data_IF_193654247286
#
_entry.id   IF_193654247286
#
_cell.length_a   1.000
_cell.length_b   1.000
_cell.length_c   1.000
_cell.angle_alpha   90.00
_cell.angle_beta   90.00
_cell.angle_gamma   90.00
#
_symmetry.space_group_name_H-M   'P 1'
#
loop_
_entity.id
_entity.type
_entity.pdbx_description
1 polymer ?
#
# COMPACT_ATOMS: atom_id res chain seq x y z
N UNK A 1 64.83 -39.67 9.21
CA UNK A 1 64.52 -40.27 7.78
C UNK A 1 64.02 -41.73 7.90
N UNK A 2 62.80 -42.20 6.90
CA UNK A 2 62.06 -42.39 6.01
C UNK A 2 60.50 -42.46 5.66
N UNK A 3 59.62 -42.32 5.03
CA UNK A 3 58.58 -43.05 4.46
C UNK A 3 57.34 -43.40 4.77
N UNK A 4 56.62 -42.80 4.98
CA UNK A 4 55.46 -42.86 4.41
C UNK A 4 54.49 -43.56 3.54
N UNK A 5 53.25 -44.52 4.21
CA UNK A 5 52.24 -44.45 3.10
C UNK A 5 50.61 -45.65 3.67
N UNK A 6 49.87 -44.91 3.89
CA UNK A 6 48.32 -45.30 4.29
C UNK A 6 48.11 -46.25 5.36
N UNK A 7 46.48 -46.44 6.09
CA UNK A 7 45.44 -46.39 5.33
C UNK A 7 44.19 -46.64 6.68
N UNK A 8 43.32 -46.46 7.34
CA UNK A 8 41.65 -45.96 6.41
C UNK A 8 41.02 -45.99 7.24
N UNK A 9 39.77 -45.17 6.69
CA UNK A 9 39.06 -44.27 7.82
C UNK A 9 37.71 -45.16 8.58
N UNK A 10 37.30 -44.58 9.83
CA UNK A 10 35.86 -44.79 10.30
C UNK A 10 35.69 -43.47 11.05
N UNK A 11 34.38 -43.03 11.20
CA UNK A 11 33.40 -44.05 10.43
C UNK A 11 31.87 -43.49 11.61
N UNK A 12 31.29 -42.55 11.54
CA UNK A 12 29.50 -42.69 12.64
C UNK A 12 28.97 -41.95 11.84
N UNK A 13 27.32 -42.59 11.94
CA UNK A 13 26.37 -42.39 11.34
C UNK A 13 25.59 -41.25 11.39
N UNK A 14 24.66 -40.72 10.56
CA UNK A 14 23.65 -39.54 10.54
C UNK A 14 22.28 -40.88 11.32
N UNK A 15 21.44 -39.71 11.72
CA UNK A 15 20.19 -41.16 12.40
C UNK A 15 19.28 -40.65 11.67
N UNK A 16 18.45 -41.45 10.54
CA UNK A 16 17.47 -41.18 9.48
C UNK A 16 16.04 -41.44 10.66
N UNK A 17 15.06 -40.59 10.77
CA UNK A 17 14.34 -41.18 11.66
C UNK A 17 12.90 -40.89 10.50
N UNK A 18 12.90 -42.77 10.22
CA UNK A 18 11.66 -42.88 9.20
C UNK A 18 10.34 -43.05 9.76
N UNK A 19 9.62 -41.71 9.55
CA UNK A 19 7.96 -42.92 10.23
C UNK A 19 7.38 -43.43 9.28
N UNK A 20 6.30 -43.79 9.62
CA UNK A 20 5.58 -45.19 8.73
C UNK A 20 4.65 -44.98 8.18
N UNK A 21 3.91 -44.59 7.11
CA UNK A 21 2.66 -44.46 6.39
C UNK A 21 1.91 -45.97 6.89
N UNK A 22 0.41 -45.60 7.59
CA UNK A 22 -0.30 -46.62 7.39
C UNK A 22 -1.45 -46.41 6.74
N UNK A 23 -1.64 -47.00 5.41
CA UNK A 23 -2.79 -46.24 5.31
C UNK A 23 -4.32 -47.51 5.05
N UNK A 24 -5.03 -46.61 6.29
CA UNK A 24 -6.47 -47.19 6.04
C UNK A 24 -7.73 -47.32 5.48
N UNK A 25 -8.20 -47.69 4.87
CA UNK A 25 -10.00 -47.16 4.37
C UNK A 25 -11.25 -47.37 5.43
N UNK A 26 -11.88 -46.68 5.57
CA UNK A 26 -13.50 -46.81 5.96
C UNK A 26 -14.27 -46.99 4.74
N UNK A 27 -14.74 -48.33 5.08
CA UNK A 27 -15.84 -48.55 3.99
C UNK A 27 -17.01 -47.47 4.43
N UNK A 28 -17.82 -47.60 3.08
CA UNK A 28 -18.85 -46.86 2.91
C UNK A 28 -20.39 -47.66 2.97
N UNK A 29 -21.28 -46.94 3.90
CA UNK A 29 -22.31 -47.55 4.69
C UNK A 29 -23.62 -46.51 4.99
N UNK A 30 -24.49 -47.14 4.30
CA UNK A 30 -25.79 -45.96 4.24
C UNK A 30 -27.21 -46.72 3.75
N UNK A 31 -28.20 -46.59 3.72
CA UNK A 31 -29.08 -45.45 4.63
C UNK A 31 -29.60 -45.57 5.79
N UNK A 32 -30.71 -44.91 6.37
CA UNK A 32 -31.55 -45.01 5.23
C UNK A 32 -32.20 -43.17 5.37
N UNK A 33 -32.93 -43.26 4.32
CA UNK A 33 -33.69 -41.73 4.00
C UNK A 33 -34.93 -41.16 5.22
N UNK A 34 -35.02 -40.43 6.03
CA UNK A 34 -36.23 -40.20 6.61
C UNK A 34 -36.52 -38.38 5.99
N UNK A 35 -37.76 -38.02 5.73
CA UNK A 35 -38.89 -36.94 5.71
C UNK A 35 -37.99 -35.83 5.50
N UNK A 36 -38.79 -35.26 4.04
CA UNK A 36 -39.22 -34.16 3.80
C UNK A 36 -40.21 -33.32 4.60
N UNK A 37 -39.69 -32.62 5.51
CA UNK A 37 -40.80 -31.92 6.69
C UNK A 37 -40.52 -30.51 5.29
N UNK A 38 -41.75 -29.88 5.19
CA UNK A 38 -42.49 -28.50 4.54
C UNK A 38 -42.47 -28.20 5.55
N UNK A 39 -41.82 -26.81 5.20
CA UNK A 39 -41.84 -25.41 5.99
C UNK A 39 -43.37 -24.67 6.14
N UNK A 40 -44.21 -24.77 7.68
CA UNK A 40 -45.34 -24.44 7.78
C UNK A 40 -45.22 -22.66 7.59
N UNK A 41 -46.78 -22.36 6.70
CA UNK A 41 -46.71 -21.07 6.25
C UNK A 41 -46.62 -20.12 8.20
N UNK A 42 -46.18 -18.79 8.14
CA UNK A 42 -45.59 -17.74 9.19
C UNK A 42 -47.32 -17.49 9.28
N UNK A 43 -47.53 -17.20 10.27
CA UNK A 43 -48.98 -16.33 10.47
C UNK A 43 -48.88 -14.89 9.80
N UNK A 44 -50.51 -14.63 9.14
CA UNK A 44 -50.31 -13.34 9.15
C UNK A 44 -50.17 -12.24 9.88
N UNK A 45 -50.07 -11.30 9.05
CA UNK A 45 -50.08 -9.61 10.13
C UNK A 45 -51.37 -9.57 10.10
N UNK A 46 -51.39 -8.92 11.53
CA UNK A 46 -52.64 -8.37 12.63
C UNK A 46 -53.62 -7.28 11.76
N UNK A 47 -54.54 -7.05 11.44
CA UNK A 47 -54.98 -5.74 10.75
C UNK A 47 -54.93 -4.46 12.19
N UNK A 48 -54.06 -3.38 11.66
CA UNK A 48 -54.31 -1.96 12.27
C UNK A 48 -55.91 -1.26 12.52
N UNK A 49 -55.70 -1.04 13.31
CA UNK A 49 -57.03 -0.18 14.12
C UNK A 49 -56.49 1.50 14.08
N UNK A 50 -57.30 2.28 13.83
CA UNK A 50 -57.27 3.94 13.42
C UNK A 50 -57.35 4.60 14.39
N UNK A 51 -56.53 5.15 14.99
CA UNK A 51 -57.13 6.20 15.91
C UNK A 51 -56.01 7.17 15.96
N UNK A 52 -56.85 9.04 16.71
CA UNK A 52 -56.50 9.81 15.76
C UNK A 52 -55.91 10.82 15.60
N UNK A 53 -56.11 11.86 14.65
CA UNK A 53 -55.59 13.26 14.38
C UNK A 53 -55.04 13.99 15.60
N UNK A 54 -54.13 13.89 15.85
CA UNK A 54 -53.65 15.24 16.99
C UNK A 54 -53.34 16.68 16.07
N UNK A 55 -53.71 17.67 16.89
CA UNK A 55 -53.27 19.06 16.14
C UNK A 55 -52.11 19.68 16.25
N UNK A 56 -51.10 19.58 15.51
CA UNK A 56 -50.57 21.28 15.81
C UNK A 56 -49.38 21.48 16.29
N UNK A 57 -48.17 20.86 16.08
CA UNK A 57 -46.54 21.12 16.71
C UNK A 57 -46.10 21.82 15.26
N UNK A 58 -45.30 23.32 15.76
CA UNK A 58 -44.80 23.93 14.39
C UNK A 58 -43.40 22.92 14.23
N UNK A 59 -42.95 22.44 13.19
CA UNK A 59 -42.13 21.49 12.74
C UNK A 59 -40.52 22.53 12.76
N UNK A 60 -39.63 22.28 13.62
CA UNK A 60 -38.57 22.57 13.11
C UNK A 60 -37.73 23.17 12.22
N UNK A 61 -37.52 24.09 11.46
CA UNK A 61 -36.86 23.86 10.20
C UNK A 61 -35.94 23.08 9.84
N UNK A 62 -35.50 22.33 8.70
CA UNK A 62 -34.47 21.43 8.04
C UNK A 62 -33.32 21.81 8.74
N UNK A 63 -32.36 21.62 9.33
CA UNK A 63 -30.90 21.55 10.06
C UNK A 63 -30.23 21.50 8.44
N UNK A 64 -29.25 22.69 8.08
CA UNK A 64 -28.79 22.76 7.53
C UNK A 64 -27.38 21.42 7.35
N UNK A 65 -27.63 20.05 6.33
CA UNK A 65 -26.73 19.07 6.59
C UNK A 65 -25.25 20.10 6.33
N UNK A 66 -24.37 19.40 7.79
CA UNK A 66 -22.94 19.73 7.56
C UNK A 66 -22.06 19.45 5.65
N UNK A 67 -21.69 20.32 5.27
CA UNK A 67 -20.96 19.92 4.35
C UNK A 67 -19.52 19.19 4.35
N UNK A 68 -19.97 17.90 3.73
CA UNK A 68 -18.71 16.71 4.14
C UNK A 68 -17.23 17.67 3.38
N UNK A 69 -16.17 17.65 4.28
CA UNK A 69 -14.64 17.67 4.89
C UNK A 69 -14.46 17.95 3.50
N UNK A 70 -13.96 18.95 2.91
CA UNK A 70 -13.33 19.56 2.03
C UNK A 70 -12.57 18.37 1.57
N UNK A 71 -12.10 17.96 0.27
CA UNK A 71 -11.09 16.99 -0.14
C UNK A 71 -9.76 17.89 -0.21
N UNK A 72 -8.70 17.22 0.30
CA UNK A 72 -7.52 17.53 0.71
C UNK A 72 -6.90 18.33 -0.69
N UNK A 73 -6.57 19.73 -0.56
CA UNK A 73 -6.00 20.68 -1.65
C UNK A 73 -5.35 19.97 -2.43
N UNK A 74 -5.45 19.65 -3.81
CA UNK A 74 -3.97 18.84 -4.76
C UNK A 74 -2.63 19.17 -4.16
N UNK A 75 -1.70 18.51 -3.66
CA UNK A 75 -0.15 18.14 -3.71
C UNK A 75 0.32 18.81 -5.38
N UNK A 76 1.15 19.35 -5.35
CA UNK A 76 2.14 19.29 -6.59
C UNK A 76 2.42 18.02 -6.67
N UNK A 77 2.06 17.25 -7.78
CA UNK A 77 1.92 15.83 -7.93
C UNK A 77 3.68 15.27 -7.66
N UNK A 78 3.55 14.45 -6.84
CA UNK A 78 4.42 13.43 -6.90
C UNK A 78 4.51 12.58 -7.97
N UNK A 79 3.85 12.34 -8.92
CA UNK A 79 4.02 11.66 -9.79
C UNK A 79 5.23 10.79 -10.67
N UNK A 80 5.51 9.88 -10.54
CA UNK A 80 7.22 9.67 -10.83
C UNK A 80 8.30 9.84 -9.65
N UNK A 81 8.40 10.25 -8.61
CA UNK A 81 9.22 10.42 -7.98
C UNK A 81 9.81 9.22 -7.79
N UNK A 82 10.94 9.14 -7.46
CA UNK A 82 11.90 8.21 -6.83
C UNK A 82 12.40 8.39 -5.20
N UNK A 83 12.57 7.39 -4.77
CA UNK A 83 13.28 6.87 -3.74
C UNK A 83 13.76 6.06 -3.55
N UNK A 84 14.38 5.05 -2.19
CA UNK A 84 14.97 3.89 -2.16
C UNK A 84 15.01 3.48 -0.63
N UNK A 85 14.78 2.38 -0.22
CA UNK A 85 15.09 2.04 0.94
C UNK A 85 16.55 1.38 1.22
N UNK A 86 17.15 2.03 2.05
CA UNK A 86 18.41 1.65 2.44
C UNK A 86 19.03 1.58 3.45
N UNK A 87 18.31 1.57 4.69
CA UNK A 87 18.33 0.98 6.02
C UNK A 87 17.66 1.58 6.94
N UNK A 88 16.35 1.24 7.43
CA UNK A 88 15.73 2.03 8.53
C UNK A 88 15.99 3.02 9.43
N UNK A 89 17.45 2.98 9.76
CA UNK A 89 17.97 3.93 10.73
C UNK A 89 18.80 5.24 10.17
N UNK A 90 19.08 6.12 11.16
CA UNK A 90 19.51 7.38 10.84
C UNK A 90 20.25 7.16 9.71
N UNK A 91 20.93 6.19 9.46
CA UNK A 91 22.65 6.11 8.50
C UNK A 91 21.66 6.26 7.10
N UNK A 92 20.10 5.21 6.87
CA UNK A 92 19.73 5.35 5.71
C UNK A 92 18.92 6.55 5.27
N UNK A 93 19.10 7.94 6.05
CA UNK A 93 18.57 9.03 5.73
C UNK A 93 20.09 9.96 5.10
N UNK A 94 20.96 9.92 5.97
CA UNK A 94 22.09 10.14 4.92
C UNK A 94 22.71 9.28 4.00
N UNK A 95 22.18 8.02 3.56
CA UNK A 95 22.12 7.07 2.46
C UNK A 95 21.77 7.46 1.16
N UNK A 96 20.33 8.53 1.56
CA UNK A 96 19.47 8.85 0.70
C UNK A 96 20.15 10.27 -0.15
N UNK A 97 20.94 11.06 0.37
CA UNK A 97 21.36 12.29 0.04
C UNK A 97 22.46 11.86 -1.33
N UNK A 98 23.61 10.62 -0.64
CA UNK A 98 24.30 9.95 -1.36
C UNK A 98 23.91 9.31 -2.86
N UNK A 99 23.39 8.77 -2.89
CA UNK A 99 22.29 8.05 -3.88
C UNK A 99 21.77 9.58 -5.06
N UNK A 100 21.54 10.33 -4.15
CA UNK A 100 20.98 11.27 -5.32
C UNK A 100 22.77 11.85 -6.15
N UNK A 101 23.50 11.83 -5.02
CA UNK A 101 25.00 12.06 -5.65
C UNK A 101 25.53 11.12 -6.82
N UNK A 102 25.17 9.67 -6.60
CA UNK A 102 25.57 8.94 -7.41
C UNK A 102 24.87 8.48 -8.80
N UNK A 103 22.97 9.69 -8.74
CA UNK A 103 22.46 9.62 -9.60
C UNK A 103 22.82 10.67 -10.32
N UNK A 104 23.95 11.47 -10.29
CA UNK A 104 24.32 12.51 -10.58
C UNK A 104 23.93 13.87 -10.18
N UNK A 105 23.64 14.29 -8.89
CA UNK A 105 23.22 14.91 -7.89
C UNK A 105 21.41 15.28 -8.30
N UNK A 106 21.02 13.81 -8.19
CA UNK A 106 19.25 13.64 -8.65
C UNK A 106 18.61 14.20 -6.82
N UNK A 107 17.78 15.21 -7.20
CA UNK A 107 17.53 15.33 -5.76
C UNK A 107 16.20 14.44 -5.80
N UNK A 108 16.01 13.68 -4.78
CA UNK A 108 15.02 12.18 -4.33
C UNK A 108 14.44 12.89 -3.82
N UNK A 109 13.06 12.95 -3.81
CA UNK A 109 11.72 13.22 -3.01
C UNK A 109 11.17 12.20 -2.26
N UNK A 110 11.19 10.94 -2.13
CA UNK A 110 10.62 9.68 -1.00
C UNK A 110 11.95 9.78 -0.55
N UNK A 111 10.98 9.21 1.08
CA UNK A 111 12.35 8.63 1.76
C UNK A 111 11.34 7.67 1.99
N UNK A 112 11.83 6.29 2.18
CA UNK A 112 11.22 4.84 2.22
C UNK A 112 12.08 4.46 3.81
N UNK A 113 11.39 3.75 4.82
CA UNK A 113 11.97 2.94 6.04
C UNK A 113 10.36 2.16 6.40
N UNK A 114 11.21 1.05 7.26
CA UNK A 114 10.25 0.19 7.94
C UNK A 114 9.94 0.41 9.77
N UNK A 115 8.82 0.57 10.26
CA UNK A 115 9.11 -0.23 11.45
C UNK A 115 9.62 -1.79 12.37
N UNK A 116 10.47 -1.14 12.70
CA UNK A 116 10.64 -2.67 13.71
C UNK A 116 9.11 -3.17 13.90
N UNK A 117 8.88 -4.57 13.33
CA UNK A 117 8.15 -5.36 14.02
C UNK A 117 8.01 -6.25 15.08
N UNK A 118 9.18 -6.26 15.57
CA UNK A 118 9.14 -7.56 17.15
C UNK A 118 8.37 -7.40 18.16
N UNK A 119 8.00 -6.15 18.19
CA UNK A 119 6.88 -5.32 19.68
C UNK A 119 6.59 -4.44 18.93
N UNK A 120 5.18 -4.25 19.77
CA UNK A 120 4.35 -2.77 19.84
C UNK A 120 4.81 -1.59 20.09
N UNK A 121 5.79 -1.65 20.70
CA UNK A 121 6.51 -0.22 20.90
C UNK A 121 7.82 0.11 19.98
N UNK A 122 8.11 -0.78 19.03
CA UNK A 122 8.58 -0.71 17.83
C UNK A 122 7.64 -0.13 16.69
N UNK A 123 6.14 -0.33 16.20
CA UNK A 123 5.01 -0.54 15.48
C UNK A 123 4.57 1.18 16.06
N UNK A 124 4.69 1.52 17.15
CA UNK A 124 3.91 2.80 17.99
C UNK A 124 5.36 3.58 17.20
N UNK A 125 6.61 3.67 16.70
CA UNK A 125 7.31 3.93 15.82
C UNK A 125 8.19 5.09 16.91
N UNK A 126 9.40 4.65 17.25
CA UNK A 126 10.27 5.25 18.65
C UNK A 126 10.66 6.80 17.75
N UNK A 127 10.96 7.87 18.69
CA UNK A 127 11.35 8.96 18.23
C UNK A 127 12.26 9.03 17.23
N UNK A 128 13.37 8.01 17.89
CA UNK A 128 15.15 7.95 17.47
C UNK A 128 14.90 7.62 16.24
N UNK A 129 13.59 6.59 15.83
CA UNK A 129 13.77 6.29 14.71
C UNK A 129 13.29 7.07 13.54
N UNK A 130 12.14 7.49 13.80
CA UNK A 130 11.39 8.47 13.02
C UNK A 130 11.77 10.18 12.91
N UNK A 131 12.02 10.80 13.72
CA UNK A 131 12.99 11.89 13.67
C UNK A 131 13.75 12.39 13.07
N UNK A 132 15.25 11.51 12.64
CA UNK A 132 15.69 11.52 11.24
C UNK A 132 14.97 11.45 10.00
N UNK A 133 13.78 10.92 9.83
CA UNK A 133 13.39 10.31 8.76
C UNK A 133 12.11 11.96 8.54
N UNK A 134 11.49 12.43 9.21
CA UNK A 134 10.68 13.04 9.87
C UNK A 134 11.37 14.67 9.38
N UNK A 135 12.87 14.95 9.74
CA UNK A 135 13.77 15.71 9.54
C UNK A 135 14.27 15.76 7.76
N UNK A 136 14.36 14.74 7.53
CA UNK A 136 14.26 14.78 5.91
C UNK A 136 13.31 15.14 5.26
N UNK A 137 11.88 14.94 5.20
CA UNK A 137 10.78 15.37 4.75
C UNK A 137 10.93 16.79 5.14
N UNK A 138 11.41 17.66 5.73
CA UNK A 138 11.07 19.30 6.32
C UNK A 138 11.64 19.57 5.47
N UNK A 139 13.32 19.21 4.88
CA UNK A 139 13.93 19.61 4.33
C UNK A 139 13.61 20.13 2.93
N UNK A 140 12.45 19.70 2.16
CA UNK A 140 11.83 20.28 1.14
C UNK A 140 10.51 20.00 0.77
N UNK A 141 9.74 20.95 0.46
CA UNK A 141 8.32 21.49 0.05
C UNK A 141 8.67 19.73 -1.29
N UNK A 142 7.55 19.50 -1.54
CA UNK A 142 7.10 18.32 -1.95
C UNK A 142 8.14 17.00 -1.87
N UNK A 143 8.83 16.80 -0.66
CA UNK A 143 9.40 15.49 -0.16
C UNK A 143 8.01 14.62 0.46
N UNK A 144 8.16 13.77 0.25
CA UNK A 144 7.56 12.31 1.07
C UNK A 144 8.15 11.48 1.88
N UNK A 145 7.38 10.85 2.77
CA UNK A 145 7.83 9.74 3.94
C UNK A 145 6.82 8.99 3.61
N UNK A 146 7.36 7.62 3.11
CA UNK A 146 6.69 6.09 3.07
C UNK A 146 6.84 5.49 4.14
N UNK A 147 6.11 4.98 4.70
CA UNK A 147 6.68 3.90 6.01
C UNK A 147 5.43 3.17 6.02
N UNK A 148 6.48 1.55 6.09
CA UNK A 148 5.66 0.03 6.25
C UNK A 148 5.48 0.17 7.79
N UNK A 149 4.33 -0.27 7.94
CA UNK A 149 3.68 -0.35 9.06
C UNK A 149 3.39 -1.98 9.03
N UNK A 150 3.79 -2.33 10.06
CA UNK A 150 3.34 -4.13 10.34
C UNK A 150 1.83 -3.59 11.38
N UNK A 151 0.91 -4.30 10.58
CA UNK A 151 0.07 -4.46 11.68
C UNK A 151 -0.17 -5.57 12.56
N UNK A 152 0.51 -6.40 13.21
CA UNK A 152 0.84 -7.18 14.02
C UNK A 152 2.45 -7.20 14.52
N UNK A 153 2.29 -7.52 16.00
CA UNK A 153 4.07 -7.68 16.46
C UNK A 153 4.16 -9.28 16.81
N UNK A 154 5.47 -9.21 16.61
CA UNK A 154 6.49 -10.63 16.21
C UNK A 154 6.41 -10.92 14.71
N UNK A 155 6.26 -9.73 13.83
CA UNK A 155 5.82 -9.72 12.95
C UNK A 155 6.52 -10.20 11.50
N UNK A 156 7.79 -10.87 11.55
CA UNK A 156 8.52 -11.34 11.07
C UNK A 156 8.94 -12.97 11.77
N UNK A 157 8.16 -13.36 12.41
CA UNK A 157 7.90 -14.68 13.50
C UNK A 157 7.05 -15.28 12.82
N UNK A 158 7.86 -17.05 13.05
CA UNK A 158 7.02 -17.89 12.23
C UNK A 158 5.66 -18.03 13.34
N UNK A 159 4.19 -17.98 13.28
CA UNK A 159 2.80 -17.72 13.53
C UNK A 159 2.10 -18.99 13.16
N UNK A 160 1.36 -19.44 14.13
CA UNK A 160 0.98 -20.71 13.62
C UNK A 160 -0.56 -19.43 12.76
N UNK A 161 -1.55 -20.59 11.79
CA UNK A 161 -2.81 -19.91 11.36
C UNK A 161 -3.65 -19.75 12.11
N UNK A 162 -3.81 -20.62 13.24
CA UNK A 162 -4.83 -20.83 14.55
C UNK A 162 -4.44 -18.89 14.97
N UNK A 163 -3.19 -18.68 15.81
CA UNK A 163 -2.40 -17.66 16.73
C UNK A 163 -3.32 -16.18 15.67
N UNK A 164 -2.83 -16.42 14.30
CA UNK A 164 -2.86 -15.43 13.11
C UNK A 164 -4.41 -14.71 13.39
N UNK A 165 -5.23 -15.98 13.30
CA UNK A 165 -6.10 -15.60 13.22
C UNK A 165 -7.30 -15.50 14.17
N UNK A 166 -6.41 -15.67 15.70
CA UNK A 166 -7.04 -15.40 16.92
C UNK A 166 -6.90 -13.43 16.80
N UNK A 167 -4.94 -13.37 16.71
CA UNK A 167 -4.80 -11.84 17.04
C UNK A 167 -4.73 -11.06 15.43
N UNK A 168 -5.63 -11.47 14.71
CA UNK A 168 -6.54 -10.66 13.48
C UNK A 168 -8.26 -10.31 14.35
N UNK A 169 -8.57 -11.09 15.14
CA UNK A 169 -9.61 -11.09 15.44
C UNK A 169 -9.53 -10.50 16.52
N UNK A 170 -9.02 -10.18 17.45
CA UNK A 170 -8.43 -8.96 18.55
C UNK A 170 -8.26 -7.76 17.77
N UNK A 171 -7.25 -7.56 16.81
CA UNK A 171 -7.48 -6.15 15.73
C UNK A 171 -8.60 -6.15 15.28
N UNK A 172 -9.54 -6.87 15.09
CA UNK A 172 -11.01 -6.37 14.03
C UNK A 172 -11.75 -5.98 15.73
N UNK A 173 -11.54 -6.34 16.44
CA UNK A 173 -12.39 -6.05 18.04
C UNK A 173 -11.90 -4.76 18.27
N UNK A 174 -10.58 -4.69 17.95
CA UNK A 174 -10.34 -2.91 18.61
C UNK A 174 -8.86 -2.96 19.52
N UNK A 175 -8.91 -4.33 19.90
CA UNK A 175 -7.61 -4.57 20.70
C UNK A 175 -6.31 -3.64 20.82
N UNK A 176 -5.70 -3.16 19.31
CA UNK A 176 -4.81 -2.73 18.91
C UNK A 176 -4.81 -1.25 18.81
N UNK A 177 -5.63 -0.56 18.41
CA UNK A 177 -6.64 0.48 18.15
C UNK A 177 -5.13 1.37 18.39
N UNK A 178 -4.86 1.78 19.68
CA UNK A 178 -3.95 2.57 20.83
C UNK A 178 -2.61 2.63 20.12
N UNK A 179 -1.86 1.53 19.86
CA UNK A 179 -0.56 1.57 19.12
C UNK A 179 -0.55 2.65 17.68
N UNK A 180 -1.45 2.11 16.60
CA UNK A 180 -1.97 2.90 15.69
C UNK A 180 -2.42 4.54 15.79
N UNK A 181 -2.83 4.76 16.77
CA UNK A 181 -3.13 6.05 17.16
C UNK A 181 -1.67 6.84 18.00
N UNK A 182 -0.84 5.52 18.85
CA UNK A 182 0.11 6.85 19.35
C UNK A 182 1.45 6.85 18.18
N UNK A 183 1.33 5.94 16.86
CA UNK A 183 2.30 6.07 16.09
C UNK A 183 1.87 7.86 15.08
N UNK A 184 0.63 7.70 15.12
CA UNK A 184 0.30 8.49 13.98
C UNK A 184 0.02 9.77 15.43
N UNK A 185 0.27 9.75 16.44
CA UNK A 185 0.26 11.17 17.23
C UNK A 185 1.75 11.21 17.42
N UNK A 186 2.81 10.57 17.40
CA UNK A 186 4.07 10.60 17.07
C UNK A 186 4.52 11.32 15.79
N UNK A 187 3.91 10.91 14.90
CA UNK A 187 3.86 11.48 13.57
C UNK A 187 4.03 12.69 13.22
N UNK A 188 2.42 13.11 13.53
CA UNK A 188 1.85 14.64 13.57
C UNK A 188 2.95 15.58 14.50
N UNK A 189 3.58 14.86 15.46
CA UNK A 189 4.05 15.41 16.76
C UNK A 189 5.79 15.91 15.86
N UNK A 190 6.11 14.95 14.94
CA UNK A 190 7.59 14.92 14.56
C UNK A 190 7.51 16.05 13.03
N UNK A 191 6.37 16.60 12.87
CA UNK A 191 6.55 17.62 11.36
C UNK A 191 6.68 16.85 10.14
N UNK A 192 5.51 15.37 11.06
CA UNK A 192 5.42 14.41 9.12
C UNK A 192 4.12 14.01 9.61
N UNK A 193 2.63 15.11 9.62
CA UNK A 193 1.56 14.61 9.44
C UNK A 193 0.97 14.06 8.27
N UNK A 194 1.40 14.19 7.04
CA UNK A 194 1.55 13.77 5.80
C UNK A 194 2.39 12.53 5.10
N UNK A 195 2.75 11.46 6.07
CA UNK A 195 3.44 10.11 5.83
C UNK A 195 2.35 9.01 5.16
N UNK A 196 2.88 8.22 4.02
CA UNK A 196 2.10 7.58 3.48
C UNK A 196 2.84 6.20 3.82
N UNK A 197 1.41 5.67 4.44
CA UNK A 197 1.39 4.46 5.50
C UNK A 197 1.40 3.17 4.79
N UNK A 198 2.02 2.13 4.64
CA UNK A 198 1.95 1.17 3.81
C UNK A 198 1.44 0.38 5.17
N UNK A 199 0.69 -0.06 5.49
CA UNK A 199 -0.13 -0.65 6.39
C UNK A 199 -0.30 -2.24 5.70
N UNK A 200 0.30 -3.14 6.67
CA UNK A 200 0.80 -4.65 6.75
C UNK A 200 0.45 -5.06 5.08
N UNK A 201 2.09 -4.59 4.94
CA UNK A 201 2.79 -4.73 3.18
C UNK A 201 2.69 -6.59 3.00
N UNK A 202 2.52 -6.67 1.83
CA UNK A 202 2.87 -8.34 1.49
C UNK A 202 1.70 -9.38 1.68
N UNK A 203 0.42 -8.69 2.44
CA UNK A 203 -0.14 -9.83 3.32
C UNK A 203 -0.89 -11.04 2.71
N UNK A 204 -0.86 -11.19 1.43
CA UNK A 204 -1.06 -11.93 0.71
C UNK A 204 -0.07 -13.36 0.76
N UNK A 205 1.17 -13.24 1.13
CA UNK A 205 1.95 -14.19 0.68
C UNK A 205 1.68 -14.99 2.36
N UNK A 206 2.97 -15.46 2.81
CA UNK A 206 2.64 -16.57 4.53
C UNK A 206 4.29 -15.74 5.07
N UNK A 207 5.28 -14.70 4.73
CA UNK A 207 6.05 -14.40 5.80
C UNK A 207 6.10 -13.77 7.09
N UNK A 208 4.27 -12.97 6.74
CA UNK A 208 4.24 -11.73 8.05
C UNK A 208 3.73 -12.67 8.47
N UNK A 209 3.20 -12.35 10.12
CA UNK A 209 2.60 -12.67 11.05
C UNK A 209 1.10 -11.83 10.92
N UNK A 210 1.40 -10.68 10.13
CA UNK A 210 0.25 -9.94 9.86
C UNK A 210 -0.75 -10.04 8.24
N UNK A 211 -0.27 -11.57 7.54
CA UNK A 211 -0.87 -11.71 6.54
C UNK A 211 -2.44 -11.79 6.53
N UNK A 212 -2.92 -11.63 5.78
CA UNK A 212 -4.41 -11.99 5.49
C UNK A 212 -5.35 -13.46 5.42
N UNK A 213 -4.34 -14.56 4.82
CA UNK A 213 -4.67 -15.93 5.54
C UNK A 213 -4.46 -16.15 6.90
N UNK A 214 -5.43 -16.82 7.62
CA UNK A 214 -6.51 -17.53 7.35
C UNK A 214 -7.62 -16.90 7.76
N UNK A 215 -7.83 -15.60 7.85
CA UNK A 215 -8.81 -14.74 7.98
C UNK A 215 -8.90 -13.52 7.55
N UNK A 216 -9.31 -13.12 5.84
CA UNK A 216 -9.45 -12.08 5.36
C UNK A 216 -10.86 -11.04 5.83
N UNK A 217 -11.48 -12.08 6.82
CA UNK A 217 -13.03 -10.86 6.98
C UNK A 217 -12.00 -10.07 8.77
N UNK A 218 -11.35 -10.81 9.09
CA UNK A 218 -10.84 -10.07 10.34
C UNK A 218 -9.90 -9.15 9.75
N UNK A 219 -9.00 -9.46 9.22
CA UNK A 219 -7.89 -8.93 8.28
C UNK A 219 -8.92 -7.45 8.16
N UNK A 220 -9.57 -8.02 7.12
CA UNK A 220 -10.37 -6.10 6.44
C UNK A 220 -10.92 -5.36 7.32
N UNK A 221 -11.46 -6.02 8.70
CA UNK A 221 -11.98 -5.25 9.98
C UNK A 221 -11.31 -4.73 10.30
N UNK A 222 -9.98 -5.32 10.94
CA UNK A 222 -8.75 -4.86 11.62
C UNK A 222 -8.20 -3.69 11.07
N UNK A 223 -7.89 -3.49 9.46
CA UNK A 223 -7.59 -2.60 8.67
C UNK A 223 -8.35 -1.27 8.62
N UNK A 224 -9.45 -1.80 8.99
CA UNK A 224 -10.55 -0.47 8.86
C UNK A 224 -9.99 -0.04 10.11
N UNK A 225 -10.28 -0.79 11.32
CA UNK A 225 -9.65 -0.20 12.62
C UNK A 225 -8.63 0.41 12.82
N UNK A 226 -7.53 0.00 12.22
CA UNK A 226 -6.19 0.79 12.41
C UNK A 226 -6.04 2.19 11.77
N UNK A 227 -6.29 1.88 10.54
CA UNK A 227 -6.99 3.26 9.58
C UNK A 227 -7.74 4.34 10.35
N UNK A 228 -9.03 3.52 10.88
CA UNK A 228 -9.31 4.78 11.97
C UNK A 228 -9.45 5.69 13.28
N UNK A 229 -8.38 4.77 13.60
CA UNK A 229 -7.81 5.04 14.96
C UNK A 229 -6.32 5.96 14.25
N UNK A 230 -5.47 6.18 13.48
CA UNK A 230 -5.06 6.87 12.90
C UNK A 230 -5.72 8.59 12.23
N UNK A 231 -6.60 7.96 11.48
CA UNK A 231 -7.70 9.28 11.05
C UNK A 231 -8.03 9.64 12.24
N UNK A 232 -8.06 9.37 13.24
CA UNK A 232 -8.88 10.15 14.52
C UNK A 232 -7.59 11.35 15.09
N UNK A 233 -6.38 11.16 14.87
CA UNK A 233 -5.32 12.18 15.44
C UNK A 233 -5.77 13.40 15.11
N UNK A 234 -5.51 14.08 15.29
CA UNK A 234 -5.88 15.88 15.18
C UNK A 234 -4.56 16.18 14.55
N UNK A 235 -4.63 16.79 13.07
CA UNK A 235 -3.68 17.68 12.46
C UNK A 235 -3.21 16.50 11.24
N UNK A 236 -3.53 15.09 11.60
CA UNK A 236 -3.00 14.26 10.40
C UNK A 236 -3.58 14.41 8.78
N UNK A 237 -2.94 14.08 7.87
CA UNK A 237 -3.15 13.90 6.21
C UNK A 237 -2.48 12.81 5.86
N UNK A 238 -2.58 11.85 6.55
CA UNK A 238 -1.86 10.34 5.76
C UNK A 238 -2.75 9.69 5.01
N UNK A 239 -2.04 9.13 4.06
CA UNK A 239 -2.56 8.45 3.01
C UNK A 239 -1.99 6.73 3.23
N UNK A 240 -3.14 6.00 3.20
CA UNK A 240 -3.07 4.50 3.30
C UNK A 240 -3.00 3.89 1.97
N UNK A 241 -1.72 3.27 1.88
CA UNK A 241 -1.63 2.33 0.82
C UNK A 241 -1.64 0.87 0.71
N UNK A 242 -2.39 0.36 0.30
CA UNK A 242 -2.88 -1.04 0.06
C UNK A 242 -1.68 -1.64 -0.49
N UNK A 243 -0.89 -2.24 -0.24
CA UNK A 243 0.41 -2.99 -1.45
C UNK A 243 0.59 -4.77 -0.88
N UNK A 244 0.22 -5.60 -1.52
CA UNK A 244 0.32 -6.73 -2.13
C UNK A 244 1.99 -7.25 -2.70
N UNK A 245 2.55 -8.58 -2.71
CA UNK A 245 3.44 -8.87 -3.62
C UNK A 245 2.94 -8.56 -4.66
N UNK A 246 3.56 -9.09 -5.80
CA UNK A 246 3.25 -9.37 -6.65
C UNK A 246 2.41 -10.85 -7.24
N UNK A 247 1.67 -11.16 -7.42
CA UNK A 247 1.10 -12.16 -8.15
C UNK A 247 0.30 -12.73 -6.82
N UNK A 248 0.11 -14.04 -7.11
CA UNK A 248 -0.99 -14.95 -6.10
C UNK A 248 -0.18 -15.43 -4.66
N UNK A 249 0.68 -15.05 -4.65
CA UNK A 249 1.70 -16.42 -3.50
C UNK A 249 0.43 -17.07 -2.68
N UNK A 250 -0.02 -16.92 -1.66
CA UNK A 250 -0.96 -17.63 -0.59
C UNK A 250 -2.35 -17.51 -1.14
N UNK A 251 -2.59 -16.31 -1.59
CA UNK A 251 -4.78 -15.63 -1.37
C UNK A 251 -4.71 -14.48 -2.30
N UNK A 252 -5.36 -14.68 -3.15
CA UNK A 252 -6.06 -13.48 -4.25
C UNK A 252 -6.08 -12.42 -3.05
N UNK A 253 -4.89 -11.08 -3.39
CA UNK A 253 -4.44 -10.00 -2.61
C UNK A 253 -6.31 -8.76 -3.07
N UNK A 254 -7.18 -9.20 -4.13
CA UNK A 254 -8.13 -8.51 -4.26
C UNK A 254 -9.11 -9.29 -3.10
N UNK A 255 -9.20 -10.47 -2.54
CA UNK A 255 -9.79 -11.24 -1.44
C UNK A 255 -9.48 -10.23 0.22
N UNK A 256 -8.72 -9.94 -0.12
CA UNK A 256 -7.92 -8.62 1.23
C UNK A 256 -8.27 -7.20 1.03
N UNK A 257 -8.42 -7.25 0.18
CA UNK A 257 -8.73 -5.27 -0.19
C UNK A 257 -9.94 -4.79 0.79
N UNK A 258 -9.79 -4.37 1.28
CA UNK A 258 -10.88 -3.63 3.05
C UNK A 258 -11.48 -2.75 2.05
N UNK A 259 -11.41 -1.55 1.41
CA UNK A 259 -12.77 -0.99 0.72
C UNK A 259 -12.42 0.48 0.47
N UNK A 260 -13.23 1.51 -0.38
CA UNK A 260 -12.63 2.26 -0.99
C UNK A 260 -12.22 3.72 -0.16
N UNK A 261 -13.21 3.28 1.26
CA UNK A 261 -13.35 4.31 2.34
C UNK A 261 -12.17 4.72 3.38
N UNK A 262 -10.92 3.75 3.03
CA UNK A 262 -9.73 3.05 4.01
C UNK A 262 -8.95 3.30 3.01
N UNK A 263 -8.90 3.38 1.87
CA UNK A 263 -7.41 3.02 0.89
C UNK A 263 -7.44 3.76 0.25
N UNK A 264 -5.84 4.80 0.27
CA UNK A 264 -5.56 6.01 -0.52
C UNK A 264 -5.11 5.80 -2.10
N UNK A 265 -4.21 4.19 -1.97
CA UNK A 265 -2.94 4.11 -2.97
C UNK A 265 -3.41 2.69 -3.21
N UNK A 266 -3.28 1.95 -4.10
CA UNK A 266 -3.04 0.88 -4.38
C UNK A 266 -1.75 0.56 -4.93
N UNK A 267 -1.05 0.10 -3.93
CA UNK A 267 0.61 -0.21 -4.66
C UNK A 267 0.95 -1.59 -4.92
N UNK A 268 2.09 -2.22 -4.79
CA UNK A 268 2.54 -3.94 -5.17
C UNK A 268 4.14 -3.35 -5.26
N UNK A 269 4.53 -4.64 -4.61
CA UNK A 269 6.06 -4.97 -4.41
C UNK A 269 6.22 -5.73 -5.24
N UNK A 270 7.51 -5.54 -6.25
CA UNK A 270 7.53 -6.68 -7.01
C UNK A 270 9.44 -6.44 -7.51
N UNK A 271 10.14 -8.27 -7.31
CA UNK A 271 11.03 -8.65 -7.67
C UNK A 271 10.77 -9.06 -8.96
N UNK A 272 12.55 -9.69 -9.04
CA UNK A 272 12.94 -10.61 -10.44
C UNK A 272 12.34 -11.63 -10.31
N UNK A 273 11.77 -12.60 -9.29
CA UNK A 273 11.35 -13.66 -9.24
C UNK A 273 10.22 -14.50 -9.62
N UNK A 274 9.75 -15.59 -9.98
CA UNK A 274 10.72 -16.73 -9.45
C UNK A 274 11.54 -16.71 -10.53
N UNK A 275 12.95 -17.28 -10.67
CA UNK A 275 14.00 -17.74 -11.32
C UNK A 275 13.66 -18.12 -12.68
N UNK A 276 14.55 -16.96 -13.47
CA UNK A 276 13.95 -17.88 -15.36
C UNK A 276 12.79 -16.62 -15.76
N UNK A 277 12.26 -16.43 -15.00
CA UNK A 277 10.71 -15.39 -15.31
C UNK A 277 11.62 -14.28 -16.16
N UNK A 278 10.47 -13.30 -16.79
CA UNK A 278 10.20 -12.67 -17.79
C UNK A 278 9.59 -11.38 -17.48
N UNK A 279 10.04 -10.05 -17.58
CA UNK A 279 9.02 -8.88 -17.25
C UNK A 279 7.72 -9.19 -17.57
N UNK A 280 7.50 -9.83 -19.12
CA UNK A 280 6.42 -9.68 -19.76
C UNK A 280 5.52 -10.60 -18.82
N UNK A 281 5.87 -11.38 -18.10
CA UNK A 281 5.13 -12.29 -17.67
C UNK A 281 4.99 -12.02 -16.10
N UNK A 282 5.53 -11.40 -15.35
CA UNK A 282 5.26 -10.40 -14.14
C UNK A 282 3.73 -9.95 -14.49
N UNK A 283 3.99 -8.60 -15.81
CA UNK A 283 2.98 -7.76 -16.58
C UNK A 283 1.89 -8.65 -16.47
N UNK A 284 1.80 -9.50 -17.32
CA UNK A 284 0.72 -11.00 -17.80
C UNK A 284 0.14 -11.87 -16.13
N UNK A 285 0.60 -11.99 -15.56
CA UNK A 285 0.37 -13.41 -14.26
C UNK A 285 -0.84 -12.96 -14.32
N UNK A 286 -1.68 -14.01 -13.16
CA UNK A 286 -2.99 -13.53 -12.11
C UNK A 286 -2.49 -13.05 -11.08
N UNK A 287 -2.90 -11.34 -11.02
CA UNK A 287 -2.52 -10.99 -10.19
C UNK A 287 -1.35 -10.14 -10.09
N UNK A 288 -0.33 -9.98 -11.15
CA UNK A 288 0.47 -8.88 -11.48
C UNK A 288 0.66 -7.63 -11.37
N UNK A 289 1.35 -7.39 -12.44
CA UNK A 289 1.27 -5.38 -12.23
C UNK A 289 0.46 -5.23 -13.03
N UNK A 290 -0.30 -5.84 -14.38
CA UNK A 290 -1.35 -5.21 -14.93
C UNK A 290 -2.69 -5.50 -13.85
N UNK A 291 -2.43 -6.50 -13.55
CA UNK A 291 -3.86 -6.61 -12.41
C UNK A 291 -4.05 -5.28 -11.21
N UNK A 292 -3.19 -5.16 -10.23
CA UNK A 292 -2.68 -3.62 -10.09
C UNK A 292 -3.40 -2.44 -10.62
N UNK A 293 -2.77 -2.25 -11.95
CA UNK A 293 -3.23 -0.69 -12.38
C UNK A 293 -4.75 -1.03 -13.02
N UNK A 294 -5.23 -2.05 -13.87
CA UNK A 294 -6.76 -2.51 -13.60
C UNK A 294 -6.93 -2.46 -12.28
N UNK A 295 -7.05 -3.01 -11.20
CA UNK A 295 -8.04 -2.57 -10.15
C UNK A 295 -8.03 -1.58 -9.85
N UNK A 296 -7.34 -0.69 -9.83
CA UNK A 296 -7.03 1.06 -9.54
C UNK A 296 -7.25 1.74 -10.40
N UNK A 297 -7.47 2.01 -11.78
CA UNK A 297 -8.19 2.45 -12.63
C UNK A 297 -9.51 2.01 -12.02
N UNK A 298 -10.00 0.96 -11.81
CA UNK A 298 -11.49 0.27 -11.37
C UNK A 298 -12.32 1.13 -10.48
N UNK A 299 -10.89 1.56 -9.16
CA UNK A 299 -11.53 2.02 -7.62
C UNK A 299 -11.27 3.20 -7.89
N UNK A 300 -10.74 3.90 -8.98
CA UNK A 300 -10.57 5.28 -9.08
C UNK A 300 -9.20 6.01 -8.47
N UNK A 301 -8.11 4.62 -8.03
CA UNK A 301 -7.28 4.82 -7.12
C UNK A 301 -5.91 5.44 -7.86
N UNK A 302 -4.47 6.12 -7.33
CA UNK A 302 -3.22 5.98 -8.27
C UNK A 302 -2.46 5.07 -7.18
N UNK A 303 -1.61 4.37 -7.92
CA UNK A 303 -0.68 3.13 -7.66
C UNK A 303 1.03 3.91 -7.48
N UNK A 304 0.72 3.17 -6.88
CA UNK A 304 2.62 2.89 -5.83
C UNK A 304 3.58 1.97 -6.28
N UNK A 305 4.50 1.57 -6.05
CA UNK A 305 5.78 0.91 -6.15
C UNK A 305 6.62 0.69 -4.64
N UNK A 306 6.03 0.39 -3.64
CA UNK A 306 6.76 0.84 -2.39
C UNK A 306 8.28 -0.12 -2.21
N UNK A 307 8.16 -1.34 -2.51
CA UNK A 307 9.16 -1.85 -3.24
C UNK A 307 9.58 -2.61 -4.28
N UNK A 308 10.86 -2.19 -4.84
CA UNK A 308 11.10 -3.18 -6.04
C UNK A 308 13.12 -3.28 -5.85
N UNK A 309 13.23 -3.83 -7.02
CA UNK A 309 14.28 -4.41 -6.93
C UNK A 309 14.73 -5.85 -7.60
N UNK A 310 16.26 -6.22 -7.71
CA UNK A 310 16.35 -7.73 -8.32
C UNK A 310 16.49 -8.70 -7.31
N UNK A 311 16.34 -9.79 -7.44
CA UNK A 311 16.41 -10.87 -6.60
C UNK A 311 16.84 -12.01 -6.69
N UNK A 312 16.14 -12.59 -7.48
CA UNK A 312 16.23 -14.26 -7.85
C UNK A 312 17.19 -14.48 -9.09
N UNK A 313 16.86 -13.39 -10.30
CA UNK A 313 18.03 -13.82 -11.98
C UNK A 313 18.91 -12.71 -11.49
N UNK A 314 19.29 -12.19 -10.29
CA UNK A 314 20.57 -11.62 -9.94
C UNK A 314 20.53 -10.47 -10.98
N UNK A 315 22.30 -10.00 -11.63
CA UNK A 315 21.71 -8.72 -12.56
C UNK A 315 21.79 -9.04 -13.57
N UNK A 316 20.00 -8.34 -13.71
CA UNK A 316 19.33 -8.28 -14.22
C UNK A 316 18.95 -6.64 -15.27
N UNK A 317 19.86 -5.95 -15.97
CA UNK A 317 19.27 -5.18 -16.41
C UNK A 317 17.89 -4.68 -17.36
N UNK A 318 17.71 -5.89 -18.46
CA UNK A 318 16.38 -6.15 -18.35
C UNK A 318 15.40 -6.22 -17.77
N UNK A 319 15.11 -6.70 -16.68
CA UNK A 319 13.98 -6.21 -15.85
C UNK A 319 14.48 -4.65 -14.98
N UNK A 320 15.44 -4.21 -15.02
CA UNK A 320 15.54 -2.97 -14.39
C UNK A 320 14.75 -1.97 -15.26
N UNK A 321 15.27 -2.11 -16.60
CA UNK A 321 15.04 -1.17 -17.37
C UNK A 321 13.71 -1.55 -17.86
N UNK A 322 12.92 -2.48 -17.50
CA UNK A 322 11.36 -2.74 -18.01
C UNK A 322 10.59 -2.09 -16.56
N UNK A 323 11.51 -1.98 -15.69
CA UNK A 323 10.57 -1.55 -14.29
C UNK A 323 9.75 0.15 -14.32
N UNK A 324 11.36 0.68 -15.07
CA UNK A 324 11.64 2.15 -15.16
C UNK A 324 10.22 2.59 -15.88
N UNK A 325 10.77 2.05 -17.21
CA UNK A 325 9.86 2.02 -18.59
C UNK A 325 7.97 1.88 -18.15
N UNK A 326 8.03 0.78 -17.23
CA UNK A 326 6.82 0.72 -16.57
C UNK A 326 5.96 1.86 -15.94
N UNK A 327 7.28 2.39 -15.06
CA UNK A 327 6.93 3.61 -14.12
C UNK A 327 6.47 4.43 -14.81
N UNK A 328 7.90 5.02 -16.03
CA UNK A 328 7.32 6.60 -16.78
C UNK A 328 6.16 5.88 -17.31
N UNK A 329 5.17 5.17 -17.86
CA UNK A 329 4.21 4.37 -18.40
C UNK A 329 2.96 4.97 -17.31
N UNK A 330 2.77 4.01 -16.49
CA UNK A 330 1.75 4.20 -15.22
C UNK A 330 2.10 5.62 -14.66
N UNK A 331 2.95 6.16 -14.12
CA UNK A 331 3.01 7.45 -13.41
C UNK A 331 3.34 7.53 -11.94
N UNK A 332 3.07 6.49 -11.34
CA UNK A 332 3.09 6.05 -10.11
C UNK A 332 2.83 7.29 -9.12
N UNK A 333 2.62 6.99 -7.99
CA UNK A 333 2.57 8.44 -6.76
C UNK A 333 3.47 8.49 -6.22
N UNK A 334 4.16 7.56 -6.27
CA UNK A 334 6.09 6.83 -5.69
C UNK A 334 6.22 5.96 -6.09
N UNK A 335 7.65 5.40 -6.00
CA UNK A 335 8.71 4.54 -6.48
C UNK A 335 9.91 4.93 -5.78
N UNK A 336 9.94 3.30 -5.02
CA UNK A 336 11.19 2.97 -4.10
C UNK A 336 12.13 1.68 -4.26
N UNK A 337 13.00 2.32 -4.46
CA UNK A 337 13.99 0.44 -5.01
C UNK A 337 14.47 0.28 -3.70
N UNK A 338 14.29 -0.93 -3.05
CA UNK A 338 15.25 -2.00 -2.29
C UNK A 338 16.82 -1.88 -2.38
N UNK A 339 17.42 -1.17 -2.26
CA UNK A 339 18.71 -1.26 -2.19
C UNK A 339 19.99 -1.74 -0.96
N UNK A 340 19.96 -2.95 -1.24
CA UNK A 340 20.77 -3.46 -0.52
C UNK A 340 21.65 -4.96 -1.41
N UNK A 341 22.27 -5.96 -0.94
CA UNK A 341 22.39 -6.95 -1.92
C UNK A 341 21.17 -8.31 -1.19
N UNK A 342 20.41 -8.81 -2.05
CA UNK A 342 20.59 -8.98 -3.04
C UNK A 342 20.12 -8.39 -4.58
N UNK A 343 18.94 -7.32 -3.92
CA UNK A 343 18.25 -6.59 -4.76
C UNK A 343 18.85 -4.90 -5.78
N UNK A 344 19.59 -4.48 -4.43
CA UNK A 344 20.38 -3.39 -4.94
C UNK A 344 20.89 -2.83 -6.19
N UNK A 345 21.16 -1.84 -6.69
CA UNK A 345 21.93 -1.34 -7.66
C UNK A 345 23.15 -0.32 -7.52
N UNK A 346 23.38 0.24 -5.96
CA UNK A 346 23.85 1.40 -5.75
C UNK A 346 24.96 0.68 -4.48
N UNK A 347 24.34 -0.09 -3.47
CA UNK A 347 25.03 -0.36 -2.60
C UNK A 347 25.48 -1.61 -2.77
N UNK A 348 25.05 -2.69 -3.77
CA UNK A 348 24.82 -4.23 -4.22
C UNK A 348 26.19 -4.29 -5.52
N UNK A 349 27.59 -4.09 -5.26
CA UNK A 349 28.17 -4.15 -6.31
C UNK A 349 28.33 -5.97 -7.25
N UNK A 350 27.24 -6.40 -6.66
CA UNK A 350 27.01 -7.35 -7.63
C UNK A 350 26.09 -7.38 -8.53
N UNK A 351 25.25 -6.12 -8.83
CA UNK A 351 24.61 -5.73 -10.10
C UNK A 351 25.63 -5.09 -11.14
N UNK A 352 26.61 -5.03 -11.44
CA UNK A 352 27.34 -3.54 -12.34
C UNK A 352 26.61 -3.07 -13.75
N UNK A 353 25.93 -4.59 -14.47
CA UNK A 353 25.16 -3.73 -15.68
C UNK A 353 23.62 -3.11 -14.78
N UNK A 354 22.85 -3.98 -14.01
CA UNK A 354 21.54 -3.13 -13.89
C UNK A 354 21.92 -1.76 -13.21
N UNK A 355 22.91 -1.37 -12.48
CA UNK A 355 23.63 -0.51 -11.99
C UNK A 355 23.49 0.77 -13.06
N UNK A 356 24.49 0.00 -13.94
CA UNK A 356 24.66 1.25 -15.30
C UNK A 356 22.92 1.69 -15.80
N UNK A 357 22.11 0.79 -16.04
CA UNK A 357 20.72 0.67 -16.56
C UNK A 357 20.22 2.13 -15.59
N UNK A 358 20.13 1.98 -14.19
CA UNK A 358 19.61 2.32 -13.43
C UNK A 358 20.29 4.27 -13.27
N UNK A 359 21.79 3.96 -13.60
CA UNK A 359 22.43 5.34 -13.24
C UNK A 359 21.42 6.02 -14.72
N UNK A 360 21.81 5.31 -16.19
CA UNK A 360 21.36 6.09 -17.65
C UNK A 360 20.32 6.45 -17.56
N UNK A 361 19.06 5.25 -17.28
CA UNK A 361 17.63 6.12 -17.38
C UNK A 361 17.38 7.20 -16.21
N UNK A 362 18.03 7.20 -15.07
CA UNK A 362 17.48 8.06 -14.07
C UNK A 362 18.59 9.03 -13.83
N UNK A 363 19.62 9.61 -14.71
CA UNK A 363 20.55 10.79 -14.86
C UNK A 363 19.58 11.35 -15.81
N UNK A 364 19.55 10.48 -17.26
CA UNK A 364 18.74 10.92 -18.59
C UNK A 364 17.49 11.84 -18.66
N UNK A 365 16.59 11.08 -17.23
CA UNK A 365 15.10 11.68 -17.14
C UNK A 365 15.25 13.34 -16.33
N UNK A 366 15.72 14.00 -17.41
CA UNK A 366 15.15 15.58 -16.96
C UNK A 366 14.20 15.68 -16.05
N UNK A 367 14.14 16.50 -14.81
CA UNK A 367 12.57 16.71 -13.99
C UNK A 367 12.26 17.69 -14.95
N UNK A 368 10.84 17.05 -15.60
CA UNK A 368 10.35 17.63 -16.51
C UNK A 368 9.70 19.10 -16.79
N UNK A 369 10.50 19.94 -17.23
CA UNK A 369 10.22 21.59 -17.13
C UNK A 369 8.79 21.77 -17.53
N UNK A 370 8.25 22.52 -16.48
CA UNK A 370 7.04 22.76 -16.44
C UNK A 370 6.43 23.19 -17.72
N UNK A 371 5.75 23.01 -18.25
CA UNK A 371 5.58 23.69 -19.18
C UNK A 371 4.86 25.08 -19.16
N UNK A 372 5.34 26.45 -20.07
CA UNK A 372 5.61 27.77 -19.85
C UNK A 372 4.12 27.38 -19.94
N UNK A 373 3.60 28.48 -18.83
CA UNK A 373 1.90 28.64 -18.14
C UNK A 373 1.64 29.80 -19.56
N UNK A 374 0.69 28.98 -20.53
CA UNK A 374 -0.50 30.00 -21.87
C UNK A 374 -0.75 31.12 -20.57
N UNK A 375 -0.23 32.29 -20.97
CA UNK A 375 -1.29 33.42 -20.69
C UNK A 375 -2.37 33.68 -21.06
N UNK A 376 -3.38 33.19 -20.25
CA UNK A 376 -5.13 33.58 -21.19
C UNK A 376 -4.63 34.44 -21.45
N UNK A 377 -5.24 34.46 -23.48
CA UNK A 377 -5.47 35.79 -24.16
C UNK A 377 -6.37 36.92 -23.71
N UNK A 378 -5.78 37.72 -23.13
CA UNK A 378 -7.26 39.08 -22.76
C UNK A 378 -8.18 38.74 -23.34
N UNK A 379 -9.17 39.12 -22.28
CA UNK A 379 -10.55 38.46 -22.88
C UNK A 379 -10.91 39.87 -23.35
N UNK A 380 -11.52 39.83 -24.65
CA UNK A 380 -12.23 41.09 -25.23
C UNK A 380 -13.42 41.29 -24.39
N UNK A 381 -13.33 42.74 -24.22
CA UNK A 381 -14.77 43.18 -23.22
C UNK A 381 -15.71 43.23 -24.38
N UNK A 382 -17.16 42.66 -24.14
CA UNK A 382 -18.01 42.73 -24.99
C UNK A 382 -18.65 44.45 -25.28
N UNK A 383 -18.90 44.77 -26.52
CA UNK A 383 -18.98 46.35 -26.76
C UNK A 383 -20.37 46.72 -25.96
N UNK A 384 -20.53 47.38 -25.96
CA UNK A 384 -22.41 47.91 -25.37
C UNK A 384 -23.21 47.72 -26.12
N UNK A 385 -24.64 47.04 -26.04
CA UNK A 385 -25.12 47.09 -27.19
C UNK A 385 -26.05 48.06 -27.31
N UNK A 386 -26.39 49.11 -28.33
CA UNK A 386 -27.54 50.02 -28.54
C UNK A 386 -28.25 49.99 -27.76
N UNK A 387 -28.91 51.23 -27.40
CA UNK A 387 -29.85 51.50 -26.43
C UNK A 387 -31.12 51.38 -27.53
N UNK A 388 -32.49 50.96 -26.81
CA UNK A 388 -33.62 51.10 -28.22
C UNK A 388 -33.92 52.71 -28.76
N UNK A 389 -34.56 52.83 -29.50
CA UNK A 389 -34.86 54.10 -30.29
C UNK A 389 -36.40 54.54 -29.40
N UNK A 390 -36.10 55.80 -29.08
CA UNK A 390 -37.78 56.28 -28.55
C UNK A 390 -38.64 56.25 -29.62
N UNK A 391 -40.05 56.26 -29.69
CA UNK A 391 -40.97 55.87 -30.51
C UNK A 391 -41.71 57.33 -30.33
N UNK A 392 -41.27 58.24 -31.81
CA UNK A 392 -42.17 59.45 -31.30
C UNK A 392 -43.66 59.39 -31.35
N UNK A 393 -44.11 60.82 -30.45
CA UNK A 393 -45.68 60.46 -30.73
C UNK A 393 -46.11 61.27 -31.92
N UNK A 394 -47.48 61.20 -32.51
CA UNK A 394 -48.15 61.96 -33.66
C UNK A 394 -48.64 63.35 -33.31
N UNK A 395 -48.81 64.31 -34.38
CA UNK A 395 -50.07 64.64 -34.35
C UNK A 395 -51.01 64.50 -35.32
N UNK A 396 -52.24 64.92 -35.15
CA UNK A 396 -53.34 64.49 -36.36
C UNK A 396 -53.24 65.48 -37.60
N UNK A 397 -54.33 64.55 -38.29
CA UNK A 397 -55.35 64.63 -39.06
C UNK A 397 -56.45 64.15 -39.31
#
# INVERSE_FOLDING_TARGET
MPHRKRRNPGGWRSGVLTAVLLAACPLTLSPPAAGYATPAPGPAPAPSTPVPASSGTPAPAPASVPAAPAAPAPRADPAGSMGAFLESGPAGVARLDRLGDWLGGRALRVAHTYLPGDHWTGIEGPPALLAPWAGWRARGAGRLLVLNVPMLDASETAVSDDDVRRRLQWGAAGYYDDHFRTLAGRLVALGAPDTEIVLGWEMNGTTYAHRCAPDPTAWKRYWKRAVTAMRAVPGQRFRFDFTPSRGLDAIPWTACYPGDDVVDVIGMDSYDQPAGSRFDEHVNEPYGLRAQVDFAALHGKPVSYPEWGLFRNGDNPAYMRSMLEWMARHRPVYHTITDYCPHGVWQCGANPRSSRVFQQMLYEAEPAKPAPVRTPAPVRTPAPSPAPAATAGTPQS
#
